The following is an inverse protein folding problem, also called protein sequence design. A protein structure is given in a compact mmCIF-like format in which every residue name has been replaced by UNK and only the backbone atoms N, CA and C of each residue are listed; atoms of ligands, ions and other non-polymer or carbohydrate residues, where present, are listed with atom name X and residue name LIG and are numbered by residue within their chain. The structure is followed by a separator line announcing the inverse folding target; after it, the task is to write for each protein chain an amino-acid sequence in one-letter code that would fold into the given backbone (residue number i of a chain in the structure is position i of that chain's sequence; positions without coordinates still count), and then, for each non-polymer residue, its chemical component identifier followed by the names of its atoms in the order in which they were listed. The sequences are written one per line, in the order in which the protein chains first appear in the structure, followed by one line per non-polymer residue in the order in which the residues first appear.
data_IF_823671994505
#
_entry.id   IF_823671994505
#
_cell.length_a   1.000
_cell.length_b   1.000
_cell.length_c   1.000
_cell.angle_alpha   90.00
_cell.angle_beta   90.00
_cell.angle_gamma   90.00
#
_symmetry.space_group_name_H-M   'P 1'
#
loop_
_entity.id
_entity.type
_entity.pdbx_description
1 polymer ?
#
# COMPACT_ATOMS: atom_id res chain seq x y z
N UNK A 1 17.56 -31.08 18.59
CA UNK A 1 18.55 -29.57 17.99
C UNK A 1 17.69 -29.98 16.38
N UNK A 2 16.51 -29.75 16.53
CA UNK A 2 15.38 -30.07 15.06
C UNK A 2 16.22 -28.82 13.85
N UNK A 3 16.57 -29.10 12.73
CA UNK A 3 16.49 -28.33 11.77
C UNK A 3 15.01 -28.05 11.38
N UNK A 4 14.71 -26.46 11.19
CA UNK A 4 13.62 -25.94 10.73
C UNK A 4 13.32 -26.39 9.51
N UNK A 5 12.90 -27.40 9.50
CA UNK A 5 12.00 -27.80 8.34
C UNK A 5 11.24 -26.45 7.01
N UNK A 6 12.43 -25.86 6.24
CA UNK A 6 12.07 -25.23 5.62
C UNK A 6 10.68 -25.74 4.38
N UNK A 7 9.19 -25.78 5.69
CA UNK A 7 7.92 -25.54 4.66
C UNK A 7 8.22 -23.90 3.72
N UNK A 8 7.46 -24.50 2.55
CA UNK A 8 6.40 -23.14 1.61
C UNK A 8 7.04 -23.48 0.78
N UNK A 9 7.69 -24.08 0.01
CA UNK A 9 7.22 -24.02 -1.32
C UNK A 9 8.02 -25.36 -2.18
N UNK A 10 6.87 -26.38 -2.07
CA UNK A 10 7.35 -27.43 -3.24
C UNK A 10 6.88 -26.38 -5.08
N UNK A 11 7.59 -27.00 -5.91
CA UNK A 11 7.28 -26.15 -6.48
C UNK A 11 6.10 -26.57 -6.98
N UNK A 12 5.00 -25.95 -7.45
CA UNK A 12 3.42 -25.97 -7.82
C UNK A 12 3.64 -25.21 -8.92
N UNK A 13 3.55 -25.94 -10.50
CA UNK A 13 3.50 -24.51 -11.29
C UNK A 13 4.51 -25.61 -12.44
N UNK A 14 4.15 -25.03 -13.80
CA UNK A 14 5.34 -25.32 -15.15
C UNK A 14 6.10 -24.80 -14.74
N UNK A 15 6.90 -25.99 -15.61
CA UNK A 15 8.32 -25.30 -16.06
C UNK A 15 8.25 -24.42 -17.25
N UNK A 16 8.45 -22.99 -17.74
CA UNK A 16 8.67 -22.26 -18.45
C UNK A 16 9.80 -21.95 -18.40
N UNK A 17 10.35 -21.99 -19.89
CA UNK A 17 11.53 -22.00 -20.51
C UNK A 17 12.08 -20.18 -20.98
N UNK A 18 10.76 -19.75 -21.93
CA UNK A 18 10.82 -18.72 -22.50
C UNK A 18 9.39 -18.19 -23.15
N UNK A 19 8.82 -16.75 -22.71
CA UNK A 19 7.37 -17.06 -23.17
C UNK A 19 7.39 -15.69 -24.86
N UNK A 20 6.76 -15.73 -25.40
CA UNK A 20 6.70 -14.62 -26.51
C UNK A 20 7.04 -13.66 -25.82
N UNK A 21 7.62 -12.32 -26.43
CA UNK A 21 7.26 -10.98 -26.39
C UNK A 21 6.54 -10.68 -27.30
N UNK A 22 4.78 -9.82 -25.88
CA UNK A 22 3.92 -9.07 -26.73
C UNK A 22 4.27 -8.50 -27.65
N UNK A 23 5.31 -7.78 -27.96
CA UNK A 23 5.47 -6.55 -29.06
C UNK A 23 6.12 -7.03 -30.22
N UNK A 24 7.56 -8.36 -29.95
CA UNK A 24 7.63 -8.62 -31.45
C UNK A 24 7.72 -9.96 -31.65
N UNK A 25 7.37 -10.68 -30.75
CA UNK A 25 7.32 -12.28 -30.91
C UNK A 25 8.40 -13.10 -30.20
N UNK A 26 9.72 -12.56 -30.21
CA UNK A 26 10.84 -12.97 -29.79
C UNK A 26 10.96 -13.73 -28.20
N UNK A 27 11.25 -15.06 -28.19
CA UNK A 27 11.58 -15.84 -27.11
C UNK A 27 12.30 -15.16 -26.17
N UNK A 28 11.60 -14.90 -24.93
CA UNK A 28 12.55 -13.91 -23.91
C UNK A 28 11.81 -14.50 -22.27
N UNK A 29 12.93 -14.67 -21.74
CA UNK A 29 12.76 -14.83 -19.98
C UNK A 29 10.99 -14.21 -19.36
N UNK A 30 10.53 -15.15 -19.01
CA UNK A 30 8.97 -14.36 -18.27
C UNK A 30 9.42 -13.44 -17.09
N UNK A 31 11.15 -13.70 -16.16
CA UNK A 31 11.51 -12.81 -15.46
C UNK A 31 12.23 -11.60 -15.83
N UNK A 32 12.56 -11.17 -16.92
CA UNK A 32 12.88 -10.22 -17.73
C UNK A 32 12.09 -9.24 -17.81
N UNK A 33 12.81 -7.84 -17.68
CA UNK A 33 12.45 -6.45 -17.71
C UNK A 33 12.01 -6.11 -19.06
N UNK A 34 12.74 -6.33 -20.00
CA UNK A 34 13.19 -6.04 -20.93
C UNK A 34 13.42 -7.26 -22.09
N UNK A 35 13.15 -6.96 -22.97
CA UNK A 35 12.97 -8.42 -23.96
C UNK A 35 14.68 -7.85 -24.71
N UNK A 36 15.13 -9.03 -25.01
CA UNK A 36 16.98 -8.98 -25.53
C UNK A 36 17.06 -7.99 -27.20
N UNK A 37 15.54 -8.11 -27.99
CA UNK A 37 15.44 -7.91 -29.01
C UNK A 37 15.54 -6.51 -29.33
N UNK A 38 13.76 -5.92 -28.76
CA UNK A 38 13.12 -4.71 -28.97
C UNK A 38 13.31 -3.69 -27.63
N UNK A 39 13.56 -4.27 -26.48
CA UNK A 39 13.65 -3.55 -25.00
C UNK A 39 12.51 -2.78 -24.43
N UNK A 40 11.39 -3.28 -25.41
CA UNK A 40 10.07 -3.38 -24.79
C UNK A 40 10.00 -4.41 -23.52
N UNK A 41 8.84 -4.29 -22.45
CA UNK A 41 8.41 -5.06 -21.62
C UNK A 41 7.84 -6.19 -22.49
N UNK A 42 8.80 -7.62 -22.13
CA UNK A 42 7.82 -9.24 -22.77
C UNK A 42 6.47 -9.21 -22.57
N UNK A 43 6.30 -8.95 -21.29
CA UNK A 43 4.43 -8.78 -21.09
C UNK A 43 4.10 -7.91 -20.81
N UNK A 44 4.38 -6.34 -22.07
CA UNK A 44 3.40 -5.67 -21.75
C UNK A 44 2.43 -5.31 -22.34
N UNK A 45 1.24 -5.09 -22.06
CA UNK A 45 -0.59 -5.07 -22.82
C UNK A 45 -1.17 -6.51 -21.59
N UNK A 46 0.50 -7.08 -21.68
CA UNK A 46 -0.68 -8.75 -20.83
C UNK A 46 -1.34 -8.36 -19.27
N UNK A 47 -1.67 -7.45 -19.20
CA UNK A 47 -2.42 -7.06 -17.69
C UNK A 47 -1.94 -6.03 -17.01
N UNK A 48 -1.96 -5.62 -15.53
CA UNK A 48 -1.00 -6.00 -14.58
C UNK A 48 -0.22 -6.29 -13.89
N UNK A 49 1.25 -5.32 -13.95
CA UNK A 49 2.40 -6.17 -13.48
C UNK A 49 2.84 -5.72 -12.63
N UNK A 50 3.48 -6.77 -11.44
CA UNK A 50 3.87 -7.05 -10.00
C UNK A 50 5.26 -7.30 -10.29
N UNK A 51 6.68 -6.48 -10.21
CA UNK A 51 7.66 -7.06 -10.21
C UNK A 51 7.99 -7.76 -11.90
N UNK A 52 8.94 -8.11 -12.19
CA UNK A 52 10.58 -8.09 -11.12
C UNK A 52 11.28 -6.56 -10.81
N UNK A 53 11.66 -6.82 -9.97
CA UNK A 53 12.08 -5.22 -9.50
C UNK A 53 13.52 -5.93 -10.09
N UNK A 54 14.13 -4.30 -10.72
CA UNK A 54 15.52 -4.11 -11.87
C UNK A 54 16.71 -4.44 -10.89
N UNK A 55 17.46 -4.57 -11.38
CA UNK A 55 19.14 -4.95 -10.47
C UNK A 55 19.44 -4.10 -10.00
N UNK A 56 19.20 -2.92 -10.63
CA UNK A 56 20.24 -2.03 -10.44
C UNK A 56 19.06 -0.87 -9.34
N UNK A 57 17.93 -0.83 -9.49
CA UNK A 57 17.02 -0.65 -8.22
C UNK A 57 17.51 -1.81 -6.76
N UNK A 58 17.41 -2.46 -6.92
CA UNK A 58 17.75 -3.93 -5.93
C UNK A 58 19.24 -3.69 -5.31
N UNK A 59 19.79 -3.12 -6.02
CA UNK A 59 21.70 -2.70 -5.41
C UNK A 59 21.65 -1.23 -4.83
N UNK A 60 20.56 -0.35 -5.24
CA UNK A 60 20.69 1.09 -4.99
C UNK A 60 19.85 0.79 -3.45
N UNK A 61 19.27 0.05 -3.30
CA UNK A 61 18.15 0.00 -1.89
C UNK A 61 18.59 -0.45 -1.20
N UNK A 62 19.09 -1.84 -1.31
CA UNK A 62 20.43 -2.79 -0.42
C UNK A 62 21.37 -2.10 -0.24
N UNK A 63 22.29 -1.25 -0.88
CA UNK A 63 23.37 -0.78 -1.19
C UNK A 63 23.28 0.96 0.09
N UNK A 64 22.30 1.69 -0.44
CA UNK A 64 22.11 2.82 0.61
C UNK A 64 21.64 2.25 2.18
N UNK A 65 21.19 1.12 1.74
CA UNK A 65 20.78 0.50 3.56
C UNK A 65 22.16 0.14 4.21
N UNK A 66 23.09 -0.79 3.53
CA UNK A 66 24.29 -1.12 3.66
C UNK A 66 25.14 -0.45 4.59
N UNK A 67 24.98 1.38 3.80
CA UNK A 67 26.13 2.04 3.94
C UNK A 67 25.33 2.82 5.10
N UNK A 68 24.40 2.96 5.86
CA UNK A 68 23.66 3.28 6.81
C UNK A 68 23.73 2.44 7.98
N UNK A 69 23.94 1.01 7.87
CA UNK A 69 24.15 0.11 8.56
C UNK A 69 25.69 0.08 9.50
N UNK A 70 26.27 -0.04 7.99
CA UNK A 70 27.97 -0.02 8.26
C UNK A 70 27.97 1.26 9.27
N UNK A 71 27.65 2.22 8.99
CA UNK A 71 27.61 3.64 10.14
C UNK A 71 27.43 3.60 11.26
N UNK A 72 26.42 2.80 11.47
CA UNK A 72 26.21 3.01 12.68
C UNK A 72 27.13 1.95 13.36
N UNK A 73 27.44 0.01 13.52
CA UNK A 73 28.31 -0.43 13.53
C UNK A 73 29.94 0.33 13.41
N UNK A 74 30.15 0.91 12.80
CA UNK A 74 31.47 2.18 12.67
C UNK A 74 31.64 2.45 13.88
N UNK A 75 30.38 3.35 14.72
CA UNK A 75 30.27 4.41 14.92
C UNK A 75 30.30 3.19 16.84
N UNK A 76 29.84 1.77 17.01
CA UNK A 76 29.98 1.11 18.03
C UNK A 76 31.33 0.30 18.04
N UNK A 77 31.81 -0.59 17.07
CA UNK A 77 33.68 -0.65 17.09
C UNK A 77 33.98 0.62 17.64
N UNK A 78 34.29 1.93 17.16
CA UNK A 78 35.35 2.91 18.06
C UNK A 78 34.93 2.51 18.91
N UNK A 79 33.67 2.63 19.43
CA UNK A 79 33.45 2.79 21.35
C UNK A 79 34.03 2.25 21.96
N UNK A 80 33.45 0.38 21.72
CA UNK A 80 34.58 -0.40 21.67
C UNK A 80 35.21 -0.47 22.26
N UNK A 81 36.48 -0.02 20.92
CA UNK A 81 37.71 0.21 20.90
C UNK A 81 38.29 1.31 21.55
N UNK A 82 37.70 2.34 22.19
CA UNK A 82 38.58 2.90 22.67
C UNK A 82 37.89 3.13 24.42
N UNK A 83 37.34 2.35 24.90
CA UNK A 83 37.05 2.07 26.07
C UNK A 83 37.32 0.80 26.71
N UNK A 84 38.58 0.79 26.97
CA UNK A 84 39.11 -1.14 27.99
C UNK A 84 39.27 -0.59 29.53
N UNK A 85 38.47 0.29 29.82
CA UNK A 85 38.95 0.76 31.23
C UNK A 85 37.46 0.10 31.84
N UNK A 86 37.75 -1.17 33.18
CA UNK A 86 36.54 -1.97 33.41
C UNK A 86 36.12 -0.95 34.90
N UNK A 87 35.18 -0.55 35.06
CA UNK A 87 34.28 -0.72 36.02
C UNK A 87 32.54 -0.78 35.44
N UNK A 88 31.78 -1.43 36.10
CA UNK A 88 30.58 -1.96 35.35
C UNK A 88 29.56 -0.66 36.20
N UNK A 89 28.89 -0.35 35.02
CA UNK A 89 28.43 0.89 35.46
C UNK A 89 26.89 0.66 34.41
N UNK A 90 26.03 1.66 35.08
CA UNK A 90 24.60 1.89 34.00
C UNK A 90 25.33 2.47 32.65
N UNK A 91 26.11 2.62 32.22
CA UNK A 91 26.66 2.70 30.93
C UNK A 91 26.66 1.19 30.38
N UNK A 92 26.81 0.17 31.29
CA UNK A 92 27.13 -1.08 30.43
C UNK A 92 25.53 -1.56 29.65
N UNK A 93 24.58 -1.34 30.69
CA UNK A 93 22.94 -1.81 30.09
C UNK A 93 22.64 -0.83 29.11
N UNK A 94 23.02 0.27 29.07
CA UNK A 94 22.92 0.99 27.82
C UNK A 94 23.74 1.05 26.55
N UNK A 95 25.40 0.38 26.66
CA UNK A 95 25.13 -0.20 25.70
C UNK A 95 24.91 -1.68 25.05
N UNK A 96 24.40 -2.23 26.07
CA UNK A 96 23.79 -3.67 25.44
C UNK A 96 22.16 -3.51 25.00
N UNK A 97 21.50 -2.03 25.26
CA UNK A 97 20.44 -1.92 24.64
C UNK A 97 20.66 -0.81 23.09
N UNK A 98 21.68 -0.54 22.68
CA UNK A 98 22.36 -0.15 21.93
C UNK A 98 22.44 -1.46 21.32
N UNK A 99 23.42 -2.51 21.81
CA UNK A 99 23.72 -3.82 20.42
C UNK A 99 22.41 -4.45 20.33
N UNK A 100 21.67 -4.50 21.58
CA UNK A 100 19.77 -5.00 21.04
C UNK A 100 19.61 -4.25 19.79
N UNK A 101 19.29 -2.98 20.11
CA UNK A 101 18.93 -2.37 18.87
C UNK A 101 19.87 -2.88 17.74
N UNK A 102 20.74 -2.31 17.65
CA UNK A 102 21.69 -2.96 16.00
C UNK A 102 21.04 -4.35 15.65
N UNK A 103 21.30 -5.04 16.43
CA UNK A 103 20.96 -6.23 16.47
C UNK A 103 19.39 -6.30 15.74
N UNK A 104 18.73 -5.35 16.59
CA UNK A 104 16.96 -5.52 15.91
C UNK A 104 17.23 -4.63 14.35
N UNK A 105 18.07 -4.27 14.37
CA UNK A 105 17.72 -3.08 12.66
C UNK A 105 18.47 -3.81 11.89
N UNK A 106 19.33 -4.99 11.91
CA UNK A 106 20.29 -5.71 11.19
C UNK A 106 18.98 -7.10 10.85
N UNK A 107 18.30 -7.79 11.53
CA UNK A 107 17.54 -8.88 11.16
C UNK A 107 16.39 -7.94 10.21
N UNK A 108 15.75 -7.07 10.57
CA UNK A 108 14.65 -6.10 9.81
C UNK A 108 15.10 -5.92 8.54
N UNK A 109 16.63 -5.19 8.27
CA UNK A 109 17.47 -4.90 7.66
C UNK A 109 17.46 -6.47 6.21
N UNK A 110 18.08 -7.44 6.67
CA UNK A 110 18.25 -9.10 6.26
C UNK A 110 16.70 -9.11 5.59
N UNK A 111 15.85 -9.15 6.04
CA UNK A 111 14.05 -9.41 6.06
C UNK A 111 13.75 -8.39 4.86
N UNK A 112 14.66 -7.04 5.02
CA UNK A 112 13.95 -7.01 3.80
C UNK A 112 14.84 -6.53 2.88
N UNK A 113 16.07 -7.16 2.38
CA UNK A 113 17.23 -7.63 1.34
C UNK A 113 16.19 -8.85 1.21
N UNK A 114 16.10 -9.92 1.43
CA UNK A 114 15.69 -11.28 1.28
C UNK A 114 14.45 -10.64 0.54
N UNK A 115 12.92 -9.87 0.93
CA UNK A 115 11.95 -9.75 0.31
C UNK A 115 12.25 -8.67 -1.19
N UNK A 116 13.28 -8.06 -1.00
CA UNK A 116 13.59 -7.11 -2.55
C UNK A 116 13.86 -8.32 -3.28
N UNK A 117 14.99 -9.45 -2.66
CA UNK A 117 15.64 -10.59 -3.73
C UNK A 117 14.66 -11.19 -4.23
N UNK A 118 13.70 -11.73 -3.49
CA UNK A 118 12.26 -12.07 -3.84
C UNK A 118 11.85 -11.55 -5.03
N UNK A 119 11.21 -10.18 -4.88
CA UNK A 119 11.11 -9.17 -6.37
C UNK A 119 11.72 -9.76 -7.32
N UNK A 120 13.25 -9.41 -7.30
CA UNK A 120 14.16 -9.76 -8.57
C UNK A 120 13.83 -10.93 -8.98
N UNK A 121 13.41 -11.97 -8.61
CA UNK A 121 12.75 -13.18 -8.77
C UNK A 121 11.51 -13.90 -9.25
N UNK A 122 10.72 -12.69 -9.10
CA UNK A 122 9.28 -13.05 -9.22
C UNK A 122 8.34 -12.13 -10.09
N UNK A 123 7.48 -12.49 -10.76
CA UNK A 123 6.61 -11.79 -11.81
C UNK A 123 4.94 -12.08 -11.64
N UNK A 124 4.17 -11.10 -11.23
CA UNK A 124 2.88 -11.26 -11.17
C UNK A 124 2.19 -10.61 -12.17
N UNK A 125 1.47 -11.09 -12.81
CA UNK A 125 0.46 -10.55 -13.74
C UNK A 125 -0.78 -10.87 -13.44
N UNK A 126 -1.55 -9.96 -13.24
CA UNK A 126 -3.04 -9.56 -13.22
C UNK A 126 -3.75 -9.58 -13.81
N UNK A 127 -5.06 -9.96 -14.65
CA UNK A 127 -5.39 -9.71 -15.75
C UNK A 127 -6.93 -10.46 -15.84
N UNK A 128 -8.11 -9.92 -16.79
CA UNK A 128 -9.32 -10.23 -16.80
C UNK A 128 -10.00 -11.61 -16.55
N UNK A 129 -8.32 -13.00 -16.92
CA UNK A 129 -8.62 -14.04 -17.24
C UNK A 129 -8.04 -14.76 -15.09
N UNK A 130 -7.63 -14.10 -14.45
CA UNK A 130 -6.81 -14.48 -13.22
C UNK A 130 -5.59 -13.94 -13.15
N UNK A 131 -5.06 -14.37 -12.05
CA UNK A 131 -3.48 -14.47 -11.84
C UNK A 131 -2.36 -14.94 -12.36
N UNK A 132 -1.60 -14.79 -12.62
CA UNK A 132 -0.24 -15.41 -13.27
C UNK A 132 1.03 -15.17 -12.34
N UNK A 133 1.40 -16.26 -11.69
CA UNK A 133 2.66 -15.85 -11.16
C UNK A 133 3.93 -16.19 -11.61
N UNK A 134 5.15 -16.20 -12.60
CA UNK A 134 6.04 -16.44 -12.54
C UNK A 134 7.51 -16.24 -11.25
N UNK A 135 8.22 -17.47 -10.99
CA UNK A 135 9.42 -17.31 -10.03
C UNK A 135 9.98 -17.88 -10.31
N UNK A 136 11.04 -17.83 -10.12
CA UNK A 136 12.63 -18.48 -10.41
C UNK A 136 13.01 -19.23 -9.10
N UNK A 137 13.17 -20.56 -8.99
CA UNK A 137 13.99 -21.39 -8.10
C UNK A 137 14.55 -22.49 -8.54
N UNK A 138 15.60 -23.03 -8.43
CA UNK A 138 16.19 -24.34 -8.78
C UNK A 138 17.01 -24.06 -9.93
N UNK A 139 17.58 -23.29 -10.50
CA UNK A 139 18.11 -22.46 -11.96
C UNK A 139 16.95 -22.64 -13.29
N UNK A 140 15.56 -22.86 -12.38
CA UNK A 140 14.73 -23.19 -13.37
C UNK A 140 13.61 -21.71 -13.24
N UNK A 141 12.26 -21.48 -14.13
CA UNK A 141 11.13 -20.61 -13.79
C UNK A 141 10.39 -21.52 -13.91
N UNK A 142 9.25 -20.73 -12.96
CA UNK A 142 7.98 -22.18 -13.04
C UNK A 142 6.83 -20.98 -13.19
N UNK A 143 5.60 -21.32 -13.76
CA UNK A 143 4.50 -20.55 -13.98
C UNK A 143 3.68 -21.43 -13.29
N UNK A 144 2.88 -20.04 -12.21
CA UNK A 144 1.65 -20.62 -11.70
C UNK A 144 0.67 -19.99 -12.12
N UNK A 145 -1.16 -20.45 -12.22
CA UNK A 145 -2.33 -19.88 -12.69
C UNK A 145 -3.34 -19.75 -11.52
N UNK A 146 -3.77 -18.76 -10.94
CA UNK A 146 -4.49 -18.22 -10.23
C UNK A 146 -6.00 -18.05 -10.64
N UNK A 147 -6.90 -18.90 -10.57
CA UNK A 147 -7.98 -18.04 -11.42
C UNK A 147 -9.00 -17.13 -10.40
N UNK A 148 -10.10 -16.13 -10.69
CA UNK A 148 -10.96 -15.02 -9.71
C UNK A 148 -11.21 -16.14 -8.79
N UNK A 149 -11.93 -17.14 -9.09
CA UNK A 149 -12.91 -18.19 -8.47
C UNK A 149 -12.42 -19.01 -7.63
N UNK A 150 -10.93 -19.14 -7.79
CA UNK A 150 -10.17 -19.58 -6.70
C UNK A 150 -9.63 -18.79 -5.59
N UNK A 151 -9.33 -17.64 -6.06
CA UNK A 151 -8.44 -16.35 -5.08
C UNK A 151 -9.82 -16.44 -3.56
N UNK A 152 -9.08 -16.56 -2.70
CA UNK A 152 -9.54 -16.16 -1.08
C UNK A 152 -9.09 -14.45 -1.20
N UNK A 153 -10.17 -13.77 -0.65
CA UNK A 153 -9.40 -12.39 0.14
C UNK A 153 -8.22 -12.26 0.87
N UNK A 154 -7.61 -11.48 0.43
CA UNK A 154 -6.02 -11.41 1.15
C UNK A 154 -5.82 -11.14 2.68
N UNK A 155 -5.50 -11.89 3.29
CA UNK A 155 -5.48 -12.15 4.77
C UNK A 155 -4.47 -10.69 5.33
N UNK A 156 -4.65 -9.93 5.88
CA UNK A 156 -3.67 -8.56 6.52
C UNK A 156 -2.22 -9.42 6.72
N UNK A 157 -1.37 -9.39 7.15
CA UNK A 157 -0.34 -10.00 7.39
C UNK A 157 -0.04 -9.43 9.06
N UNK A 158 -0.31 -10.17 10.38
CA UNK A 158 -0.10 -10.36 11.26
C UNK A 158 1.09 -10.27 12.15
N UNK A 159 1.24 -8.54 11.66
CA UNK A 159 2.14 -7.70 12.35
C UNK A 159 2.83 -8.66 13.67
N UNK A 160 3.90 -8.80 13.81
CA UNK A 160 4.38 -8.81 15.54
C UNK A 160 4.35 -7.56 16.17
N UNK A 161 3.97 -7.34 16.85
CA UNK A 161 3.81 -5.97 18.06
C UNK A 161 5.35 -4.94 18.07
N UNK A 162 6.43 -6.08 17.86
CA UNK A 162 7.59 -5.52 17.81
C UNK A 162 7.82 -4.51 16.72
N UNK A 163 7.26 -4.94 15.70
CA UNK A 163 7.21 -4.42 14.06
C UNK A 163 6.53 -3.09 14.42
N UNK A 164 5.43 -3.24 15.07
CA UNK A 164 4.43 -2.00 15.58
C UNK A 164 4.75 -0.58 16.18
N UNK A 165 5.50 -1.38 16.88
CA UNK A 165 6.51 -0.59 18.03
C UNK A 165 7.80 0.60 17.07
N UNK A 166 8.35 -0.24 16.58
CA UNK A 166 9.59 0.37 15.53
C UNK A 166 8.70 1.45 14.31
N UNK A 167 7.77 0.85 14.07
CA UNK A 167 7.13 2.17 13.00
C UNK A 167 6.47 3.56 13.79
N UNK A 168 6.08 2.94 15.06
CA UNK A 168 5.81 4.22 16.16
C UNK A 168 7.28 5.14 16.11
N UNK A 169 8.24 4.72 16.80
CA UNK A 169 9.87 5.04 17.31
C UNK A 169 10.38 5.56 15.79
N UNK A 170 10.15 4.91 14.22
CA UNK A 170 10.35 5.79 13.63
C UNK A 170 9.56 7.29 13.18
N UNK A 171 7.97 7.15 13.28
CA UNK A 171 7.48 8.19 13.12
C UNK A 171 7.71 9.48 14.06
N UNK A 172 7.76 8.80 15.32
CA UNK A 172 8.15 9.80 16.33
C UNK A 172 9.83 10.65 16.05
N UNK A 173 10.27 9.65 15.62
CA UNK A 173 11.53 9.92 15.40
C UNK A 173 12.08 10.96 13.84
N UNK A 174 11.06 11.29 12.91
CA UNK A 174 10.51 11.57 11.46
C UNK A 174 9.79 12.92 12.45
N UNK A 175 8.96 12.88 13.14
CA UNK A 175 8.55 13.98 13.82
C UNK A 175 9.17 15.00 14.61
N UNK A 176 10.28 14.21 15.51
CA UNK A 176 11.43 14.81 15.99
C UNK A 176 12.44 14.99 15.43
N UNK A 177 12.59 15.72 14.27
CA UNK A 177 13.63 16.34 13.39
C UNK A 177 14.59 15.31 12.88
N UNK A 178 14.84 14.05 13.27
CA UNK A 178 15.58 13.21 12.84
C UNK A 178 15.50 12.52 11.90
N UNK A 179 14.88 13.16 10.77
CA UNK A 179 14.84 12.51 9.27
C UNK A 179 15.73 11.41 9.23
N UNK A 180 16.68 11.66 8.91
CA UNK A 180 18.11 10.61 8.95
C UNK A 180 17.93 9.19 9.27
N UNK A 181 17.93 9.53 10.47
CA UNK A 181 17.14 7.89 11.18
C UNK A 181 16.07 7.14 11.02
N UNK A 182 14.94 7.95 10.07
CA UNK A 182 13.53 7.30 10.12
C UNK A 182 13.77 6.35 9.40
N UNK A 183 14.94 7.05 8.15
CA UNK A 183 15.41 5.98 7.05
C UNK A 183 15.74 4.80 7.94
N UNK A 184 16.80 4.75 8.68
CA UNK A 184 16.75 3.30 9.39
C UNK A 184 16.06 2.13 9.98
N UNK A 185 14.83 2.66 10.12
CA UNK A 185 13.91 2.13 10.82
C UNK A 185 13.46 0.78 9.15
N UNK A 186 13.54 -0.35 9.18
CA UNK A 186 13.25 -0.87 8.39
C UNK A 186 12.04 -1.20 8.18
N UNK A 187 11.30 -0.54 7.67
CA UNK A 187 9.37 -0.61 7.19
C UNK A 187 9.86 -1.85 6.33
N UNK A 188 9.11 -3.35 6.88
CA UNK A 188 9.76 -4.02 6.43
C UNK A 188 8.19 -4.15 5.07
N UNK A 189 8.63 -4.75 3.97
CA UNK A 189 8.04 -4.48 2.93
C UNK A 189 6.25 -5.34 3.12
N UNK A 190 5.80 -4.37 2.61
CA UNK A 190 3.78 -5.08 3.10
C UNK A 190 4.17 -6.69 2.24
N UNK A 191 4.00 -7.90 2.82
CA UNK A 191 3.58 -8.78 1.92
C UNK A 191 2.43 -9.07 1.81
N UNK A 192 1.85 -9.00 0.66
CA UNK A 192 0.09 -9.89 0.12
C UNK A 192 0.38 -11.12 0.26
N UNK A 193 -0.40 -12.11 1.03
CA UNK A 193 -0.58 -13.42 0.58
C UNK A 193 -1.94 -14.00 0.35
N UNK A 194 -1.76 -14.32 -1.41
CA UNK A 194 -3.11 -15.07 -1.90
C UNK A 194 -3.07 -16.49 -1.45
N UNK A 195 -4.00 -16.63 -1.56
CA UNK A 195 -4.51 -18.45 -0.75
C UNK A 195 -5.54 -18.45 -2.20
N UNK A 196 -5.30 -20.01 -2.57
CA UNK A 196 -6.61 -20.70 -2.90
C UNK A 196 -7.02 -21.15 -2.05
N UNK A 197 -8.53 -20.94 -2.42
CA UNK A 197 -9.75 -21.92 -1.71
C UNK A 197 -9.70 -23.18 -2.25
N UNK A 198 -9.36 -23.60 -3.43
CA UNK A 198 -9.63 -25.19 -3.64
C UNK A 198 -8.47 -26.26 -3.38
N UNK A 199 -6.91 -25.24 -3.13
CA UNK A 199 -5.73 -25.84 -2.92
C UNK A 199 -5.52 -24.95 -1.19
N UNK A 200 -5.39 -25.37 -0.32
CA UNK A 200 -5.31 -24.53 0.85
C UNK A 200 -3.73 -24.55 0.99
N UNK A 201 -3.05 -25.96 0.33
CA UNK A 201 -1.54 -25.84 0.54
C UNK A 201 -0.70 -24.51 -0.74
N UNK A 202 -1.55 -23.78 -1.94
CA UNK A 202 -1.27 -23.02 -2.83
C UNK A 202 -1.28 -21.94 -2.05
N UNK A 203 -0.22 -21.52 -1.26
CA UNK A 203 0.22 -19.94 -0.91
C UNK A 203 0.86 -19.42 -1.69
N UNK A 204 0.62 -17.83 -2.06
CA UNK A 204 1.79 -17.13 -2.55
C UNK A 204 2.16 -15.97 -1.45
N UNK A 205 2.82 -15.74 -1.40
CA UNK A 205 3.64 -14.61 -0.77
C UNK A 205 4.03 -13.52 -1.43
N UNK A 206 3.24 -12.37 -1.71
CA UNK A 206 3.73 -11.47 -2.81
C UNK A 206 4.50 -10.13 -1.79
N UNK A 207 5.46 -9.84 -1.45
CA UNK A 207 6.07 -8.96 -0.68
C UNK A 207 5.53 -7.24 -1.85
N UNK A 208 4.94 -6.18 -1.90
CA UNK A 208 4.84 -5.22 -2.47
C UNK A 208 5.81 -3.91 -1.60
N UNK A 209 6.31 -3.60 -2.69
CA UNK A 209 7.29 -2.24 -2.44
C UNK A 209 6.63 -1.10 -3.03
N UNK A 210 6.27 0.02 -1.77
CA UNK A 210 5.79 1.23 -2.03
C UNK A 210 6.25 1.92 -3.44
N UNK A 211 7.95 1.63 -3.46
CA UNK A 211 9.31 1.88 -4.57
C UNK A 211 8.65 1.64 -5.83
N UNK A 212 7.77 0.70 -6.15
CA UNK A 212 7.05 -0.12 -7.21
C UNK A 212 6.05 0.40 -7.45
N UNK A 213 4.96 -0.18 -6.18
CA UNK A 213 3.50 0.29 -6.13
C UNK A 213 3.37 0.18 -5.29
N UNK A 214 2.01 1.34 -4.74
CA UNK A 214 1.59 1.62 -3.88
C UNK A 214 0.91 0.19 -3.20
N UNK A 215 0.55 -0.42 -2.21
CA UNK A 215 -0.09 -1.38 -1.38
C UNK A 215 -1.06 -1.46 -1.85
N UNK A 216 -2.14 -0.45 -1.37
CA UNK A 216 -3.38 -0.51 -1.79
C UNK A 216 -3.46 -0.02 -3.10
N UNK A 217 -2.93 0.39 -4.03
CA UNK A 217 -3.48 -0.19 -5.07
C UNK A 217 -3.51 -1.57 -5.70
N UNK A 218 -2.49 -1.92 -5.18
CA UNK A 218 -2.98 -3.49 -5.33
C UNK A 218 -3.87 -4.35 -5.30
N UNK A 219 -4.05 -4.22 -3.85
CA UNK A 219 -5.22 -4.69 -3.23
C UNK A 219 -6.65 -4.37 -3.74
N UNK A 220 -6.59 -3.12 -3.89
CA UNK A 220 -8.16 -2.56 -5.01
C UNK A 220 -7.77 -2.90 -6.68
N UNK A 221 -6.82 -3.28 -7.29
CA UNK A 221 -6.77 -3.98 -8.20
C UNK A 221 -7.60 -5.39 -8.11
N UNK A 222 -6.75 -6.13 -7.73
CA UNK A 222 -7.17 -7.64 -6.88
C UNK A 222 -9.21 -7.76 -6.35
N UNK A 223 -9.25 -6.72 -5.88
CA UNK A 223 -10.82 -6.84 -5.28
C UNK A 223 -11.12 -6.50 -6.55
N UNK A 224 -11.71 -5.40 -7.70
CA UNK A 224 -11.85 -5.30 -8.57
C UNK A 224 -12.41 -6.71 -9.68
N UNK A 225 -11.31 -7.00 -9.48
CA UNK A 225 -11.44 -8.85 -10.08
C UNK A 225 -12.11 -9.50 -9.71
N UNK A 226 -11.78 -9.47 -8.47
CA UNK A 226 -12.09 -11.00 -7.42
C UNK A 226 -13.52 -10.95 -6.58
N UNK A 227 -14.15 -9.43 -6.21
CA UNK A 227 -14.88 -8.90 -5.49
C UNK A 227 -16.13 -9.87 -6.21
N UNK A 228 -16.71 -9.72 -7.65
CA UNK A 228 -17.78 -10.96 -7.65
C UNK A 228 -17.80 -11.79 -7.36
N UNK A 229 -16.61 -12.97 -7.29
CA UNK A 229 -16.63 -14.23 -6.86
C UNK A 229 -16.79 -14.19 -5.44
N UNK A 230 -15.98 -13.22 -4.93
CA UNK A 230 -16.19 -13.04 -3.29
C UNK A 230 -17.57 -12.90 -2.81
N UNK A 231 -17.97 -11.89 -3.19
CA UNK A 231 -19.62 -11.94 -3.01
C UNK A 231 -20.89 -13.47 -3.42
N UNK A 232 -20.55 -13.60 -4.53
CA UNK A 232 -20.92 -15.08 -4.88
C UNK A 232 -20.80 -16.07 -4.05
N UNK A 233 -19.70 -16.42 -3.73
CA UNK A 233 -19.18 -17.44 -2.50
C UNK A 233 -19.50 -17.22 -0.96
N UNK A 234 -20.11 -15.82 -1.15
CA UNK A 234 -20.46 -15.29 0.50
C UNK A 234 -18.92 -15.14 1.78
N UNK A 235 -18.04 -15.12 0.84
CA UNK A 235 -16.57 -14.86 1.63
C UNK A 235 -16.19 -13.73 1.70
N UNK A 236 -17.21 -12.22 1.08
CA UNK A 236 -17.27 -11.06 1.22
C UNK A 236 -18.85 -10.50 1.35
N UNK A 237 -19.05 -10.04 2.91
CA UNK A 237 -20.56 -9.48 3.05
C UNK A 237 -20.89 -8.59 2.73
N UNK A 238 -21.90 -8.04 2.18
CA UNK A 238 -22.44 -6.74 2.02
C UNK A 238 -22.95 -6.63 3.57
N UNK A 239 -22.98 -5.15 4.04
CA UNK A 239 -23.30 -4.65 5.32
C UNK A 239 -24.77 -4.27 4.69
N UNK A 240 -25.42 -4.57 5.86
CA UNK A 240 -27.23 -4.18 6.11
C UNK A 240 -27.02 -3.20 6.38
N UNK A 241 -27.72 -1.77 5.79
CA UNK A 241 -27.58 -0.72 5.78
C UNK A 241 -26.94 0.56 5.17
N UNK A 242 -25.66 -0.58 4.53
CA UNK A 242 -24.90 0.09 3.72
C UNK A 242 -25.19 -0.31 1.97
N UNK A 243 -26.14 -0.86 1.40
CA UNK A 243 -26.15 -1.57 0.65
C UNK A 243 -25.82 -0.45 -0.95
N UNK A 244 -25.17 -0.62 -2.31
CA UNK A 244 -24.88 0.06 -3.33
C UNK A 244 -26.33 0.60 -3.83
N UNK A 245 -26.12 1.94 -3.67
CA UNK A 245 -27.57 3.22 -4.41
C UNK A 245 -26.54 3.79 -5.08
N UNK A 246 -27.79 4.93 -5.94
CA UNK A 246 -26.62 5.66 -6.91
C UNK A 246 -26.52 6.83 -6.04
N UNK A 247 -27.20 7.35 -4.47
CA UNK A 247 -26.20 8.46 -3.70
C UNK A 247 -25.32 7.82 -2.80
N UNK A 248 -25.01 6.24 -2.99
CA UNK A 248 -23.42 5.91 -2.55
C UNK A 248 -22.91 5.06 -3.67
N UNK A 249 -22.15 5.77 -4.28
CA UNK A 249 -21.24 5.52 -5.52
C UNK A 249 -20.14 4.81 -4.89
N UNK A 250 -19.77 5.10 -3.67
CA UNK A 250 -18.64 4.57 -3.37
C UNK A 250 -17.84 3.47 -2.66
N UNK A 251 -17.71 1.86 -3.02
CA UNK A 251 -17.57 1.21 -2.41
C UNK A 251 -16.40 0.78 -1.59
N UNK A 252 -16.40 0.74 -0.48
CA UNK A 252 -15.00 0.32 0.24
C UNK A 252 -15.36 -1.00 0.86
N UNK A 253 -14.43 -1.47 0.54
CA UNK A 253 -13.98 -3.50 1.36
C UNK A 253 -13.04 -3.10 1.79
N UNK A 254 -13.46 -3.79 3.30
CA UNK A 254 -12.58 -3.71 4.33
C UNK A 254 -12.39 -5.58 4.62
N UNK A 255 -11.04 -5.75 4.08
CA UNK A 255 -10.71 -7.17 3.65
C UNK A 255 -10.30 -7.71 4.92
N UNK A 256 -9.95 -7.01 6.51
CA UNK A 256 -9.92 -7.79 7.46
C UNK A 256 -11.55 -8.40 8.41
N UNK A 257 -12.30 -7.42 7.89
CA UNK A 257 -13.64 -8.02 8.20
C UNK A 257 -14.31 -8.18 7.20
N UNK A 258 -13.80 -8.66 5.95
CA UNK A 258 -14.53 -9.25 4.39
C UNK A 258 -16.01 -8.74 4.84
N UNK A 259 -16.05 -7.57 4.79
CA UNK A 259 -17.21 -6.43 4.88
C UNK A 259 -16.97 -5.08 3.55
N UNK A 260 -18.44 -5.27 2.70
CA UNK A 260 -18.07 -4.25 1.95
C UNK A 260 -19.40 -3.21 2.27
N UNK A 261 -19.43 -1.64 2.15
CA UNK A 261 -20.02 -0.77 2.52
C UNK A 261 -19.96 -0.18 1.43
N UNK A 262 -20.76 0.58 0.97
CA UNK A 262 -21.10 1.77 0.11
C UNK A 262 -21.59 2.91 0.64
N UNK A 263 -20.52 3.57 0.41
CA UNK A 263 -20.57 5.47 0.69
C UNK A 263 -21.30 6.35 0.01
N UNK A 264 -21.31 7.76 0.29
CA UNK A 264 -21.41 8.92 -0.42
C UNK A 264 -19.96 9.29 -0.31
N UNK A 265 -19.78 10.22 -1.50
CA UNK A 265 -18.22 10.72 -1.60
C UNK A 265 -18.16 11.91 -0.56
N UNK A 266 -19.02 12.33 0.26
CA UNK A 266 -18.81 12.95 1.18
C UNK A 266 -18.35 12.63 2.03
N UNK A 267 -18.97 11.41 2.52
CA UNK A 267 -18.82 10.32 3.80
C UNK A 267 -17.54 9.52 3.69
N UNK A 268 -16.43 9.85 2.78
CA UNK A 268 -15.07 9.35 2.75
C UNK A 268 -14.23 10.69 2.35
N UNK A 269 -14.35 11.68 1.61
CA UNK A 269 -13.55 13.02 1.37
C UNK A 269 -13.06 13.27 2.68
N UNK A 270 -12.73 12.79 3.90
CA UNK A 270 -12.21 13.46 5.10
C UNK A 270 -10.95 13.53 4.63
N UNK A 271 -10.23 14.88 3.90
CA UNK A 271 -8.99 15.53 4.25
C UNK A 271 -7.91 14.75 3.31
N UNK A 272 -7.53 14.67 2.13
CA UNK A 272 -6.69 14.75 1.56
C UNK A 272 -5.63 15.93 1.72
N UNK A 273 -4.91 16.27 2.61
CA UNK A 273 -4.25 17.13 2.89
C UNK A 273 -2.52 16.70 3.04
N UNK A 274 -2.31 15.45 3.08
CA UNK A 274 -1.46 14.81 3.45
C UNK A 274 -0.34 13.89 2.49
N UNK A 275 -1.13 14.15 1.13
CA UNK A 275 -0.11 13.72 0.02
C UNK A 275 0.97 14.90 -0.21
N UNK A 276 1.81 15.65 0.07
CA UNK A 276 2.71 16.16 -0.68
C UNK A 276 3.24 15.17 -2.03
N UNK A 277 2.95 15.28 -3.20
CA UNK A 277 3.41 14.97 -4.58
C UNK A 277 5.37 15.95 -4.75
N UNK A 278 5.97 15.46 -5.25
CA UNK A 278 6.61 16.45 -5.53
C UNK A 278 6.00 16.47 -7.04
N UNK A 279 6.40 18.17 -7.26
CA UNK A 279 6.20 18.96 -8.48
C UNK A 279 4.43 18.50 -8.77
N UNK A 280 3.88 19.43 -8.32
CA UNK A 280 2.55 20.55 -9.51
C UNK A 280 2.78 20.44 -10.08
N UNK A 281 2.31 20.05 -12.01
CA UNK A 281 2.16 21.09 -12.95
C UNK A 281 1.45 22.26 -12.80
N UNK A 282 1.80 22.96 -13.18
CA UNK A 282 0.98 24.47 -12.79
C UNK A 282 -0.82 24.34 -13.83
N UNK A 283 -1.55 24.34 -13.43
CA UNK A 283 -2.86 24.65 -14.30
C UNK A 283 -4.13 23.83 -14.19
N UNK A 284 -4.12 23.25 -13.44
CA UNK A 284 -5.56 22.67 -12.71
C UNK A 284 -6.59 23.10 -11.73
N UNK A 285 -8.10 23.40 -12.02
CA UNK A 285 -8.34 24.55 -11.09
C UNK A 285 -9.68 23.52 -10.31
N UNK A 286 -9.14 23.90 -9.18
CA UNK A 286 -10.26 23.45 -7.83
C UNK A 286 -11.41 24.03 -8.26
N UNK A 287 -12.29 22.87 -8.82
CA UNK A 287 -14.08 22.95 -8.45
C UNK A 287 -14.40 23.47 -7.01
N UNK A 288 -14.31 24.75 -6.35
CA UNK A 288 -15.73 24.88 -5.87
C UNK A 288 -16.99 24.80 -6.54
N UNK A 289 -17.69 23.77 -5.74
CA UNK A 289 -19.56 24.21 -6.05
C UNK A 289 -19.69 24.55 -4.67
N UNK A 290 -20.93 25.60 -5.52
CA UNK A 290 -21.09 26.72 -4.50
C UNK A 290 -21.65 26.50 -3.20
N UNK A 291 -21.22 26.60 -1.90
CA UNK A 291 -21.92 26.45 -0.47
C UNK A 291 -23.21 26.70 -0.97
N UNK A 292 -24.47 25.91 -0.21
CA UNK A 292 -25.63 26.65 0.19
C UNK A 292 -25.61 27.97 0.65
N UNK A 293 -26.55 28.47 -0.02
CA UNK A 293 -26.94 30.11 0.12
C UNK A 293 -27.03 30.21 2.08
N UNK A 294 -26.38 31.01 2.60
CA UNK A 294 -26.21 31.39 3.84
C UNK A 294 -27.47 32.42 4.08
N UNK A 295 -28.41 31.87 5.05
CA UNK A 295 -29.33 32.54 5.64
C UNK A 295 -28.98 32.77 7.04
N UNK A 296 -29.48 34.12 6.89
CA UNK A 296 -28.99 34.79 8.51
C UNK A 296 -29.77 33.83 9.60
N UNK A 297 -29.71 34.12 10.73
CA UNK A 297 -31.07 33.06 11.68
C UNK A 297 -32.17 33.84 11.53
N UNK A 298 -32.24 35.35 11.24
CA UNK A 298 -33.56 36.03 10.76
C UNK A 298 -34.30 35.89 10.06
N UNK A 299 -33.82 34.92 8.94
CA UNK A 299 -34.23 34.87 7.66
C UNK A 299 -34.26 34.89 6.48
N UNK A 300 -33.08 36.46 6.75
CA UNK A 300 -32.56 37.17 6.05
C UNK A 300 -31.80 36.18 4.58
N UNK A 301 -31.64 36.95 3.64
CA UNK A 301 -30.62 36.40 2.25
C UNK A 301 -29.59 36.96 2.41
N UNK A 302 -28.35 35.95 2.53
CA UNK A 302 -27.09 36.83 2.46
C UNK A 302 -26.82 36.96 0.83
N UNK A 303 -26.86 38.55 0.52
CA UNK A 303 -26.45 38.84 -1.13
C UNK A 303 -24.77 38.38 -0.89
N UNK A 304 -24.79 37.77 -2.28
CA UNK A 304 -23.63 37.58 -2.58
C UNK A 304 -22.94 38.79 -3.41
N UNK A 305 -21.27 39.10 -3.13
CA UNK A 305 -20.93 40.16 -3.53
C UNK A 305 -20.62 40.05 -5.55
N UNK A 306 -21.26 40.36 -6.20
CA UNK A 306 -21.25 40.00 -7.63
C UNK A 306 -19.94 40.73 -8.48
N UNK A 307 -18.79 40.64 -7.86
CA UNK A 307 -18.49 41.89 -8.78
C UNK A 307 -17.19 40.71 -9.01
N UNK A 308 -16.86 39.13 -8.98
CA UNK A 308 -16.24 38.55 -9.55
C UNK A 308 -16.96 37.80 -11.13
N UNK A 309 -16.86 37.94 -12.32
CA UNK A 309 -17.25 37.60 -13.62
C UNK A 309 -17.29 36.37 -13.50
N UNK A 310 -18.44 35.43 -14.15
CA UNK A 310 -18.52 33.88 -14.60
C UNK A 310 -18.34 33.76 -16.10
N UNK A 311 -17.30 32.70 -16.34
CA UNK A 311 -17.52 31.76 -17.27
C UNK A 311 -16.67 30.87 -17.09
N UNK A 312 -17.35 29.17 -17.22
CA UNK A 312 -17.95 28.77 -18.73
C UNK A 312 -18.20 27.47 -18.45
N UNK A 313 -19.56 26.98 -18.87
CA UNK A 313 -19.65 25.72 -19.31
C UNK A 313 -18.78 24.84 -20.42
N UNK A 314 -18.47 24.00 -19.72
CA UNK A 314 -18.00 22.54 -20.78
C UNK A 314 -19.00 20.92 -20.42
N UNK A 315 -19.62 20.65 -21.85
CA UNK A 315 -19.80 18.97 -21.77
C UNK A 315 -18.54 18.11 -21.93
N UNK A 316 -17.96 17.94 -20.84
CA UNK A 316 -17.41 15.94 -21.17
C UNK A 316 -17.55 15.79 -19.59
N UNK A 317 -17.86 14.03 -19.65
CA UNK A 317 -17.92 13.08 -18.85
C UNK A 317 -17.01 13.41 -17.57
N UNK A 318 -17.57 13.77 -16.51
CA UNK A 318 -16.97 13.77 -15.14
C UNK A 318 -15.57 13.28 -14.79
N UNK A 319 -14.62 14.12 -14.63
CA UNK A 319 -13.31 13.99 -13.84
C UNK A 319 -13.41 14.22 -12.66
N UNK A 320 -14.26 13.13 -11.96
CA UNK A 320 -14.27 13.20 -10.52
C UNK A 320 -13.09 12.97 -10.19
N UNK A 321 -11.97 13.37 -9.30
CA UNK A 321 -11.18 12.99 -9.40
C UNK A 321 -11.20 12.07 -7.80
N UNK A 322 -10.97 10.76 -8.38
CA UNK A 322 -10.71 9.59 -6.80
C UNK A 322 -10.61 10.28 -5.89
N UNK A 323 -11.06 10.34 -4.80
CA UNK A 323 -10.14 10.28 -3.00
C UNK A 323 -9.19 9.22 -3.25
N UNK A 324 -8.05 9.23 -2.66
CA UNK A 324 -6.84 8.20 -2.01
C UNK A 324 -7.19 6.71 -3.23
N UNK A 325 -6.41 6.44 -3.92
CA UNK A 325 -6.18 4.50 -4.52
C UNK A 325 -7.70 3.89 -4.76
N UNK A 326 -8.42 4.88 -5.22
CA UNK A 326 -10.09 3.99 -6.12
C UNK A 326 -9.84 4.01 -7.24
N UNK A 327 -10.64 2.63 -7.49
CA UNK A 327 -11.02 2.56 -8.83
C UNK A 327 -12.10 1.92 -9.75
N UNK A 328 -12.20 2.58 -10.72
CA UNK A 328 -13.24 2.15 -11.01
C UNK A 328 -14.02 0.55 -11.39
N UNK A 329 -15.11 0.44 -10.65
CA UNK A 329 -15.82 -0.95 -10.48
C UNK A 329 -17.39 -0.64 -11.12
N UNK A 330 -17.46 -1.42 -12.74
CA UNK A 330 -18.82 -0.90 -13.43
C UNK A 330 -18.94 0.28 -14.08
N UNK A 331 -19.99 0.42 -14.39
CA UNK A 331 -20.15 1.75 -14.65
C UNK A 331 -20.52 2.97 -13.43
N UNK A 332 -20.48 3.08 -12.78
CA UNK A 332 -21.47 4.18 -12.01
C UNK A 332 -20.39 3.84 -10.71
N UNK A 333 -19.62 3.14 -10.09
CA UNK A 333 -19.16 3.31 -8.97
C UNK A 333 -17.54 2.97 -9.08
N UNK A 334 -17.03 3.45 -7.75
CA UNK A 334 -15.88 3.46 -7.54
C UNK A 334 -15.47 2.28 -6.29
N UNK A 335 -14.52 1.66 -6.21
CA UNK A 335 -13.88 0.61 -5.29
C UNK A 335 -12.60 1.03 -4.50
N UNK A 336 -12.18 0.91 -3.69
CA UNK A 336 -11.29 1.01 -2.67
C UNK A 336 -11.54 -0.19 -1.79
N UNK A 337 -10.18 -0.65 -1.70
CA UNK A 337 -9.91 -1.73 -0.70
C UNK A 337 -8.70 -1.82 0.07
N UNK A 338 -8.51 -1.97 1.09
CA UNK A 338 -7.51 -2.00 2.29
C UNK A 338 -7.78 -2.72 3.57
N UNK A 339 -6.96 -2.88 4.31
CA UNK A 339 -7.34 -3.47 5.56
C UNK A 339 -7.59 -2.17 6.58
N UNK A 340 -8.69 -3.16 7.61
CA UNK A 340 -9.07 -1.65 8.65
C UNK A 340 -9.84 -0.47 7.64
N UNK A 341 -10.20 -0.65 6.74
CA UNK A 341 -10.40 0.84 5.81
C UNK A 341 -11.99 1.27 6.29
N UNK A 342 -12.65 0.41 6.32
CA UNK A 342 -14.13 0.79 7.37
C UNK A 342 -14.07 1.79 9.11
N UNK A 343 -13.40 0.82 9.96
CA UNK A 343 -12.61 1.67 11.47
C UNK A 343 -12.47 2.85 10.78
N UNK A 344 -11.46 2.67 9.75
CA UNK A 344 -10.47 4.37 9.84
C UNK A 344 -11.42 5.30 9.04
N UNK A 345 -13.02 5.24 8.22
CA UNK A 345 -13.17 5.76 7.70
C UNK A 345 -13.77 6.46 8.91
N UNK A 346 -14.84 5.54 9.71
CA UNK A 346 -15.58 5.44 10.80
C UNK A 346 -15.17 6.58 11.60
N UNK A 347 -13.66 6.26 12.39
CA UNK A 347 -13.06 6.98 13.02
C UNK A 347 -12.87 8.84 12.80
N UNK A 348 -12.43 8.61 11.47
CA UNK A 348 -12.58 10.57 10.93
C UNK A 348 -13.48 11.02 11.00
N UNK A 349 -14.52 10.18 10.51
CA UNK A 349 -16.25 10.81 10.41
C UNK A 349 -16.64 10.94 12.16
N UNK A 350 -16.59 10.23 13.15
CA UNK A 350 -16.49 10.69 14.19
C UNK A 350 -15.78 11.78 14.64
N UNK A 351 -14.41 11.99 14.50
CA UNK A 351 -13.47 12.92 14.97
C UNK A 351 -14.24 14.40 14.51
N UNK A 352 -14.29 14.65 12.73
CA UNK A 352 -15.27 15.36 12.34
C UNK A 352 -16.39 15.91 12.51
N UNK A 353 -17.41 15.18 13.34
CA UNK A 353 -18.84 15.42 13.59
C UNK A 353 -18.40 15.77 15.04
N UNK A 354 -16.97 15.61 15.66
CA UNK A 354 -16.93 16.05 17.16
C UNK A 354 -16.32 17.38 17.20
N UNK A 355 -15.79 17.61 15.89
CA UNK A 355 -15.11 19.15 15.89
C UNK A 355 -16.12 20.05 15.14
N UNK A 356 -17.31 19.66 14.75
CA UNK A 356 -18.15 20.45 13.98
C UNK A 356 -19.30 20.82 15.06
N UNK A 357 -19.13 20.05 16.12
CA UNK A 357 -20.11 20.09 17.98
C UNK A 357 -19.38 21.24 18.73
N UNK A 358 -18.07 21.08 18.13
CA UNK A 358 -17.54 22.07 19.70
C UNK A 358 -18.07 23.86 19.30
N UNK A 359 -18.61 24.35 20.65
CA UNK A 359 -18.96 25.69 20.38
C UNK A 359 -17.71 26.45 19.71
N UNK A 360 -18.18 27.15 19.33
CA UNK A 360 -16.89 28.02 18.62
C UNK A 360 -16.68 29.38 19.79
N UNK A 361 -14.98 29.17 20.03
CA UNK A 361 -14.68 30.35 21.60
C UNK A 361 -15.26 32.02 22.01
N UNK A 362 -16.40 32.17 20.79
CA UNK A 362 -16.99 33.24 20.78
C UNK A 362 -18.41 33.60 21.35
N UNK A 363 -18.72 32.20 22.06
CA UNK A 363 -19.58 32.55 23.57
C UNK A 363 -19.83 32.30 24.59
N UNK A 364 -18.49 33.06 24.75
CA UNK A 364 -18.43 33.51 26.49
C UNK A 364 -18.17 34.71 26.80
N UNK A 365 -18.19 35.32 25.55
CA UNK A 365 -18.32 37.16 26.33
C UNK A 365 -19.70 37.56 25.89
N UNK A 366 -20.75 37.03 27.08
CA UNK A 366 -21.80 37.50 27.66
C UNK A 366 -22.38 36.85 28.50
N UNK A 367 -21.92 37.01 29.88
CA UNK A 367 -23.05 36.86 30.65
C UNK A 367 -22.58 37.58 31.65
#
# INVERSE_FOLDING_TARGET
MGAAKLRGMEPIGYVVHEIGCTTCGAGCSPIEIYCPRCGSDPLEGMGYLIGPLARGQFYRMVGIRLLVVGLLWGVVLIKEGAIRSHEFTLLDTLAWVVVLLIALVLSGFLRTVWQLWRLTRMRLVINSAGLVLFYGGHGRIYLDQMDWGELAPPLPERSHWLLKLFRAIGHLMAVGGFHGLALLIPEPLKEVRLHSRVNPMRCWSIPLSPALQLPVHTLTLLAVHALPHWLASGQVRLEPGYEPTPERPFLVLDLDRRVLRAYAFREVLLDDAYIEPPMRPVGVPLYEEPRPESINPDGTRVELDHTLEPERAFDEVSSVRPPAFAMPYGKHYWLRADWNLIPLIESRRRASEIASSSPSPSEHSQA
#
